data_IF_005414221462
#
_entry.id   IF_005414221462
#
_cell.length_a   1.000
_cell.length_b   1.000
_cell.length_c   1.000
_cell.angle_alpha   90.00
_cell.angle_beta   90.00
_cell.angle_gamma   90.00
#
_symmetry.space_group_name_H-M   'P 1'
#
loop_
_entity.id
_entity.type
_entity.pdbx_description
1 polymer ?
#
# COMPACT_ATOMS: atom_id res chain seq x y z
N UNK A 1 -26.60 -27.73 -43.99
CA UNK A 1 -26.37 -27.34 -42.78
C UNK A 1 -25.33 -27.72 -42.04
N UNK A 2 -24.26 -27.71 -42.05
CA UNK A 2 -22.91 -27.80 -41.03
C UNK A 2 -23.15 -27.02 -39.80
N UNK A 3 -23.88 -27.02 -38.96
CA UNK A 3 -23.58 -26.86 -37.39
C UNK A 3 -22.24 -27.33 -36.89
N UNK A 4 -21.60 -26.53 -36.80
CA UNK A 4 -19.79 -27.00 -36.38
C UNK A 4 -20.22 -26.67 -34.92
N UNK A 5 -20.15 -27.45 -34.08
CA UNK A 5 -20.83 -27.48 -32.69
C UNK A 5 -19.20 -27.04 -31.96
N UNK A 6 -19.85 -26.45 -30.97
CA UNK A 6 -18.78 -25.22 -30.25
C UNK A 6 -17.26 -26.17 -29.77
N UNK A 7 -16.83 -27.33 -30.05
CA UNK A 7 -15.86 -28.33 -29.71
C UNK A 7 -14.66 -28.46 -30.64
N UNK A 8 -14.67 -27.61 -31.97
CA UNK A 8 -13.45 -27.80 -32.71
C UNK A 8 -12.38 -26.43 -33.42
N UNK A 9 -12.09 -25.87 -32.95
CA UNK A 9 -11.42 -24.57 -33.37
C UNK A 9 -9.95 -25.42 -32.57
N UNK A 10 -8.65 -24.92 -32.93
CA UNK A 10 -7.20 -25.57 -32.42
C UNK A 10 -7.69 -23.99 -31.00
N UNK A 11 -6.59 -24.39 -30.41
CA UNK A 11 -6.93 -23.86 -29.10
C UNK A 11 -5.90 -22.58 -28.86
N UNK A 12 -6.59 -21.88 -29.55
CA UNK A 12 -5.28 -20.47 -29.45
C UNK A 12 -4.62 -20.44 -27.66
N UNK A 13 -3.65 -19.59 -27.78
CA UNK A 13 -2.81 -19.23 -26.52
C UNK A 13 -3.33 -19.05 -25.33
N UNK A 14 -3.49 -20.01 -24.35
CA UNK A 14 -4.57 -19.49 -22.88
C UNK A 14 -3.87 -18.25 -23.10
N UNK A 15 -5.08 -17.21 -22.81
CA UNK A 15 -4.69 -16.17 -22.07
C UNK A 15 -5.13 -16.30 -20.68
N UNK A 16 -4.27 -15.40 -19.59
CA UNK A 16 -4.58 -15.50 -18.26
C UNK A 16 -5.86 -14.67 -17.49
N UNK A 17 -6.66 -14.93 -16.47
CA UNK A 17 -7.75 -14.29 -16.10
C UNK A 17 -7.11 -12.74 -15.60
N UNK A 18 -5.68 -12.81 -14.73
CA UNK A 18 -5.52 -11.43 -14.95
C UNK A 18 -5.32 -10.66 -16.18
N UNK A 19 -4.45 -11.05 -16.76
CA UNK A 19 -4.11 -10.47 -18.54
C UNK A 19 -5.54 -9.99 -19.06
N UNK A 20 -6.49 -10.78 -18.86
CA UNK A 20 -7.63 -10.41 -19.45
C UNK A 20 -8.35 -9.46 -18.83
N UNK A 21 -8.29 -9.12 -17.61
CA UNK A 21 -8.74 -8.01 -16.17
C UNK A 21 -7.76 -7.22 -16.41
N UNK A 22 -6.80 -7.04 -16.89
CA UNK A 22 -5.90 -5.73 -16.75
C UNK A 22 -5.12 -5.57 -15.40
N UNK A 23 -5.06 -6.70 -14.87
CA UNK A 23 -4.32 -6.61 -13.26
C UNK A 23 -2.66 -7.38 -13.66
N UNK A 24 -1.89 -6.80 -12.49
CA UNK A 24 -0.64 -7.27 -12.54
C UNK A 24 -0.82 -8.71 -11.29
N UNK A 25 -2.11 -8.16 -10.46
CA UNK A 25 -2.00 -9.57 -9.32
C UNK A 25 -3.15 -10.44 -9.86
N UNK A 26 -2.26 -11.76 -8.93
CA UNK A 26 -3.19 -12.81 -9.52
C UNK A 26 -4.10 -13.33 -9.53
N UNK A 27 -5.19 -13.29 -10.33
CA UNK A 27 -6.63 -13.63 -10.03
C UNK A 27 -6.97 -14.85 -9.41
N UNK A 28 -6.02 -15.68 -10.84
CA UNK A 28 -5.98 -17.25 -10.78
C UNK A 28 -5.94 -17.89 -9.05
N UNK A 29 -5.22 -17.21 -8.35
CA UNK A 29 -4.43 -17.64 -6.92
C UNK A 29 -5.38 -17.30 -6.63
N UNK A 30 -6.02 -15.69 -6.11
CA UNK A 30 -6.69 -15.04 -5.42
C UNK A 30 -8.27 -16.47 -5.65
N UNK A 31 -8.41 -16.44 -6.42
CA UNK A 31 -9.92 -17.63 -6.68
C UNK A 31 -9.44 -18.92 -5.94
N UNK A 32 -8.37 -19.61 -6.10
CA UNK A 32 -8.02 -20.90 -5.39
C UNK A 32 -7.78 -20.68 -4.06
N UNK A 33 -7.35 -19.49 -3.65
CA UNK A 33 -7.42 -19.39 -1.92
C UNK A 33 -8.74 -18.79 -1.07
N UNK A 34 -9.30 -18.25 -2.04
CA UNK A 34 -10.94 -18.29 -1.76
C UNK A 34 -11.76 -19.39 -1.54
N UNK A 35 -11.61 -19.97 -2.48
CA UNK A 35 -12.07 -21.70 -2.42
C UNK A 35 -11.78 -22.34 -1.11
N UNK A 36 -10.26 -22.81 -0.99
CA UNK A 36 -9.44 -23.37 0.26
C UNK A 36 -9.85 -22.72 1.61
N UNK A 37 -10.08 -20.80 1.60
CA UNK A 37 -10.77 -20.63 3.04
C UNK A 37 -11.83 -20.45 3.04
N UNK A 38 -12.91 -21.83 2.65
CA UNK A 38 -14.08 -21.82 2.97
C UNK A 38 -15.19 -20.48 3.37
N UNK A 39 -15.04 -19.41 2.79
CA UNK A 39 -15.61 -18.32 3.45
C UNK A 39 -17.30 -18.65 2.42
N UNK A 40 -17.34 -19.29 1.56
CA UNK A 40 -18.52 -19.75 1.72
C UNK A 40 -18.37 -21.13 0.52
N UNK A 41 -19.80 -21.74 0.26
CA UNK A 41 -20.05 -22.89 -0.66
C UNK A 41 -19.42 -22.67 -1.77
N UNK A 42 -20.01 -21.51 -2.54
CA UNK A 42 -19.64 -21.17 -3.45
C UNK A 42 -18.70 -19.81 -4.01
N UNK A 43 -17.85 -19.51 -4.91
CA UNK A 43 -17.34 -18.63 -4.74
C UNK A 43 -17.36 -17.67 -6.97
N UNK A 44 -18.00 -16.82 -6.85
CA UNK A 44 -18.68 -16.44 -8.27
C UNK A 44 -17.60 -16.34 -9.05
N UNK A 45 -17.41 -16.36 -10.41
CA UNK A 45 -16.18 -15.66 -11.01
C UNK A 45 -15.61 -14.34 -11.10
N UNK A 46 -16.32 -13.01 -10.79
CA UNK A 46 -16.05 -12.05 -10.59
C UNK A 46 -15.30 -11.54 -9.29
N UNK A 47 -15.97 -12.47 -8.30
CA UNK A 47 -15.15 -11.89 -6.87
C UNK A 47 -13.62 -12.33 -6.98
N UNK A 48 -12.93 -13.13 -7.24
CA UNK A 48 -11.66 -12.82 -7.35
C UNK A 48 -10.92 -11.85 -8.46
N UNK A 49 -11.75 -11.60 -9.17
CA UNK A 49 -11.19 -10.14 -10.37
C UNK A 49 -11.51 -9.03 -9.24
N UNK A 50 -12.45 -8.44 -8.68
CA UNK A 50 -13.08 -7.66 -7.53
C UNK A 50 -11.53 -7.65 -6.74
N UNK A 51 -11.50 -8.49 -5.94
CA UNK A 51 -10.33 -8.92 -4.62
C UNK A 51 -9.40 -8.20 -5.23
N UNK A 52 -8.64 -9.05 -6.51
CA UNK A 52 -7.84 -9.04 -6.81
C UNK A 52 -7.06 -7.48 -7.31
N UNK A 53 -8.08 -6.66 -8.12
CA UNK A 53 -8.27 -5.01 -7.86
C UNK A 53 -7.88 -4.58 -6.83
N UNK A 54 -8.68 -4.35 -5.98
CA UNK A 54 -8.47 -4.11 -4.77
C UNK A 54 -7.30 -4.21 -3.71
N UNK A 55 -6.60 -5.45 -4.17
CA UNK A 55 -5.61 -5.66 -3.27
C UNK A 55 -4.30 -5.10 -4.18
N UNK A 56 -4.61 -4.84 -5.42
CA UNK A 56 -3.73 -4.15 -6.59
C UNK A 56 -3.41 -2.87 -6.24
N UNK A 57 -4.51 -1.97 -5.88
CA UNK A 57 -4.73 -1.06 -5.83
C UNK A 57 -4.31 -0.16 -4.28
N UNK A 58 -4.36 -0.88 -3.46
CA UNK A 58 -4.02 -0.83 -2.29
C UNK A 58 -2.73 -0.95 -1.94
N UNK A 59 -1.93 -2.40 -2.79
CA UNK A 59 -0.78 -2.64 -2.85
C UNK A 59 0.01 -1.17 -3.36
N UNK A 60 -0.15 -0.87 -4.52
CA UNK A 60 0.05 0.34 -5.56
C UNK A 60 -0.06 1.87 -4.63
N UNK A 61 -0.76 2.02 -3.95
CA UNK A 61 -0.69 3.59 -2.82
C UNK A 61 0.07 3.30 -1.77
N UNK A 62 0.35 1.97 -1.00
CA UNK A 62 1.34 2.15 -0.15
C UNK A 62 2.58 2.12 -0.71
N UNK A 63 3.31 1.58 -1.59
CA UNK A 63 4.18 1.48 -2.58
C UNK A 63 4.50 3.18 -2.99
N UNK A 64 3.99 3.84 -3.76
CA UNK A 64 3.78 4.85 -3.90
C UNK A 64 4.51 5.97 -2.66
N UNK A 65 3.57 5.88 -1.72
CA UNK A 65 4.23 6.69 -0.70
C UNK A 65 5.28 6.52 -0.07
N UNK A 66 5.38 4.52 0.49
CA UNK A 66 6.60 4.15 1.06
C UNK A 66 7.96 4.47 0.15
N UNK A 67 7.49 4.84 -1.74
CA UNK A 67 8.68 5.18 -2.34
C UNK A 67 9.23 6.86 -2.36
N UNK A 68 7.95 7.65 -2.08
CA UNK A 68 8.35 8.79 -1.96
C UNK A 68 8.98 8.85 -0.62
N UNK A 69 8.55 8.41 0.48
CA UNK A 69 9.47 8.36 1.92
C UNK A 69 10.92 8.00 1.47
N UNK A 70 11.01 6.68 1.04
CA UNK A 70 12.40 6.39 0.43
C UNK A 70 12.90 7.50 -0.25
N UNK A 71 12.41 8.58 -1.22
CA UNK A 71 13.42 9.31 -1.70
C UNK A 71 13.76 10.43 -0.59
N UNK A 72 12.77 10.98 -0.07
CA UNK A 72 13.02 11.80 0.95
C UNK A 72 14.28 11.27 2.21
N UNK A 73 14.04 10.30 1.94
CA UNK A 73 15.61 9.81 3.01
C UNK A 73 16.70 9.18 1.83
N UNK A 74 16.41 10.06 0.74
CA UNK A 74 17.38 10.13 0.05
C UNK A 74 18.36 8.04 -0.29
N UNK A 75 16.89 7.50 -0.19
CA UNK A 75 17.51 6.23 -0.83
C UNK A 75 16.61 5.25 -1.86
N UNK A 76 17.00 4.69 -2.83
CA UNK A 76 16.14 3.76 -4.00
C UNK A 76 15.93 2.80 -3.21
N UNK A 77 15.75 2.07 -2.26
CA UNK A 77 15.48 0.99 -1.41
C UNK A 77 13.86 1.12 -0.87
N UNK A 78 13.06 0.75 -0.86
CA UNK A 78 11.83 1.08 0.36
C UNK A 78 12.48 -0.11 1.58
N UNK A 79 12.64 0.47 2.66
CA UNK A 79 12.73 -0.59 3.86
C UNK A 79 11.48 -0.44 4.96
N UNK A 80 11.47 -1.01 5.58
CA UNK A 80 10.32 -1.22 6.52
C UNK A 80 10.42 0.48 7.13
N UNK A 81 11.09 0.83 7.32
CA UNK A 81 10.79 2.65 8.08
C UNK A 81 10.24 3.54 7.16
N UNK A 82 10.65 3.04 5.95
CA UNK A 82 9.24 3.39 4.74
C UNK A 82 8.53 3.47 4.40
N UNK A 83 8.03 2.26 4.24
CA UNK A 83 6.64 1.51 5.08
C UNK A 83 5.58 2.36 6.10
N UNK A 84 6.39 2.28 7.36
CA UNK A 84 6.25 2.74 8.23
C UNK A 84 5.57 4.16 8.57
N UNK A 85 6.65 5.16 7.90
CA UNK A 85 6.76 6.39 7.60
C UNK A 85 5.32 6.82 6.75
N UNK A 86 5.45 5.70 5.71
CA UNK A 86 3.80 6.14 4.75
C UNK A 86 2.88 5.71 5.42
N UNK A 87 2.53 4.68 5.61
CA UNK A 87 1.27 4.21 6.45
C UNK A 87 0.79 5.50 7.54
N UNK A 88 2.34 5.63 8.44
CA UNK A 88 1.39 6.39 9.60
C UNK A 88 1.27 8.03 9.51
N UNK A 89 1.96 8.58 8.14
CA UNK A 89 1.40 9.98 7.99
C UNK A 89 0.32 9.72 7.11
N UNK A 90 -0.42 8.69 6.54
CA UNK A 90 -1.38 9.24 6.08
C UNK A 90 -2.65 8.43 6.94
N UNK A 91 -3.81 8.84 6.81
CA UNK A 91 -4.84 9.28 7.75
C UNK A 91 -5.64 7.70 7.35
N UNK A 92 -5.90 7.56 6.55
CA UNK A 92 -6.79 6.28 5.80
C UNK A 92 -5.95 5.13 5.98
N UNK A 93 -4.77 5.22 6.00
CA UNK A 93 -4.06 3.96 5.45
C UNK A 93 -3.63 3.70 7.00
N UNK A 94 -3.67 4.71 7.86
CA UNK A 94 -3.50 4.62 9.69
C UNK A 94 -4.41 3.85 10.23
N UNK A 95 -5.57 4.62 9.51
CA UNK A 95 -7.04 4.00 10.49
C UNK A 95 -7.36 2.15 9.90
N UNK A 96 -6.87 2.13 8.63
CA UNK A 96 -6.98 0.69 7.92
C UNK A 96 -6.33 -0.28 8.61
N UNK A 97 -5.09 0.27 9.26
CA UNK A 97 -3.76 -1.19 9.73
C UNK A 97 -3.52 -0.65 10.86
N UNK A 98 -5.05 0.60 11.92
CA UNK A 98 -4.80 0.39 13.52
C UNK A 98 -4.83 -1.09 13.95
N UNK A 99 -3.66 -1.39 14.58
CA UNK A 99 -3.48 -2.54 15.34
C UNK A 99 -2.63 -3.11 14.74
N UNK A 100 -1.93 -3.04 13.75
CA UNK A 100 -1.14 -3.41 12.61
C UNK A 100 0.71 -3.11 13.24
N UNK A 101 1.52 -3.65 13.53
CA UNK A 101 2.50 -3.98 13.35
C UNK A 101 3.69 -4.19 12.71
N UNK A 102 4.43 -3.30 12.24
CA UNK A 102 5.35 -3.13 11.40
C UNK A 102 6.60 -3.69 12.00
N UNK A 103 7.31 -4.54 12.04
CA UNK A 103 8.51 -4.95 11.83
C UNK A 103 9.76 -4.11 11.18
N UNK A 104 10.57 -3.49 12.25
CA UNK A 104 11.38 -2.64 12.37
C UNK A 104 11.52 -0.97 11.55
N UNK A 105 9.83 -0.89 11.49
CA UNK A 105 9.39 0.21 11.53
C UNK A 105 9.32 1.01 12.19
N UNK A 106 9.90 1.38 13.70
CA UNK A 106 10.01 2.48 14.46
C UNK A 106 8.37 3.27 14.59
N UNK A 107 8.78 4.33 15.12
CA UNK A 107 7.79 5.50 14.98
C UNK A 107 8.32 6.61 14.13
N UNK A 108 6.75 7.27 14.43
CA UNK A 108 6.40 9.08 13.12
C UNK A 108 7.38 9.48 14.61
N UNK A 109 8.30 10.64 14.20
CA UNK A 109 9.15 11.88 15.55
C UNK A 109 7.98 12.75 15.58
N UNK A 110 7.85 12.75 17.11
CA UNK A 110 6.49 13.10 17.90
C UNK A 110 7.13 13.24 19.00
N UNK A 111 7.47 14.93 19.52
CA UNK A 111 7.83 15.18 20.91
C UNK A 111 6.62 16.20 21.54
N UNK A 112 6.36 15.62 22.66
CA UNK A 112 5.02 16.07 23.26
C UNK A 112 5.53 17.52 23.61
N UNK A 113 4.88 18.72 23.36
CA UNK A 113 5.35 20.20 23.58
C UNK A 113 5.71 20.22 24.80
N UNK A 114 5.27 19.74 25.93
CA UNK A 114 5.70 19.88 27.65
C UNK A 114 7.19 19.11 27.57
N UNK A 115 7.69 18.90 27.03
CA UNK A 115 9.41 18.11 26.98
C UNK A 115 10.06 19.00 26.32
N UNK A 116 9.14 20.01 24.90
CA UNK A 116 10.55 20.80 24.52
C UNK A 116 11.29 21.68 25.46
N UNK A 117 12.32 22.23 25.52
CA UNK A 117 13.18 22.91 26.12
C UNK A 117 12.05 24.63 26.55
N UNK A 118 11.63 25.11 27.38
CA UNK A 118 11.49 26.56 27.69
C UNK A 118 12.52 27.74 26.76
N UNK A 119 11.63 28.66 25.92
CA UNK A 119 12.64 28.65 25.29
C UNK A 119 13.64 29.58 26.18
N UNK A 120 14.60 29.79 25.61
CA UNK A 120 15.54 31.09 26.18
C UNK A 120 14.78 32.15 25.93
N UNK A 121 14.11 33.46 26.69
CA UNK A 121 14.22 34.72 26.40
C UNK A 121 16.00 35.08 26.48
N UNK A 122 16.43 35.13 25.24
CA UNK A 122 17.73 35.35 24.90
C UNK A 122 17.87 37.38 25.51
N UNK A 123 18.63 37.20 26.37
CA UNK A 123 18.67 39.12 26.76
C UNK A 123 19.30 39.82 25.68
N UNK A 124 18.78 40.24 24.67
CA UNK A 124 18.80 41.71 23.75
C UNK A 124 18.23 42.70 24.89
N UNK A 125 20.01 42.55 25.46
CA UNK A 125 20.33 43.89 26.17
C UNK A 125 20.57 44.82 24.99
N UNK A 126 19.76 45.83 24.94
CA UNK A 126 20.32 46.84 24.00
C UNK A 126 21.91 47.50 23.67
N UNK A 127 22.64 47.20 22.78
CA UNK A 127 23.39 47.90 22.36
C UNK A 127 23.33 48.99 22.17
N UNK A 128 23.38 50.24 22.86
CA UNK A 128 22.74 51.63 22.23
C UNK A 128 24.43 52.31 21.97
N UNK A 129 23.83 51.68 20.43
CA UNK A 129 25.24 52.79 19.81
C UNK A 129 25.56 54.48 20.44
N UNK A 130 25.82 54.93 20.93
CA UNK A 130 26.28 56.15 21.65
C UNK A 130 27.51 56.44 21.09
N UNK A 131 27.68 57.43 20.29
CA UNK A 131 28.82 58.43 19.31
C UNK A 131 28.52 58.31 17.84
#
# INVERSE_FOLDING_TARGET
MSGRGKGGKVKGKAKSRSSRAGLQFPVGRVHRLLRKGHYSKRVGAGAPVYLAAVMEYLTAEVLELAGNAARDNKKTRIIPRHLQLAIRNDEELSKFLCGVTIAQGGVLPNINASLLPKKAEGISKGIKSSQ
#
